data_IF_674209605905
#
_entry.id   IF_674209605905
#
_cell.length_a   1.000
_cell.length_b   1.000
_cell.length_c   1.000
_cell.angle_alpha   90.00
_cell.angle_beta   90.00
_cell.angle_gamma   90.00
#
_symmetry.space_group_name_H-M   'P 1'
#
loop_
_entity.id
_entity.type
_entity.pdbx_description
1 polymer ?
#
# COMPACT_ATOMS: atom_id res chain seq x y z
N UNK A 1 -19.03 39.45 9.62
CA UNK A 1 -18.79 38.71 10.18
C UNK A 1 -18.22 37.37 9.34
N UNK A 2 -16.99 36.96 9.29
CA UNK A 2 -16.68 35.63 8.76
C UNK A 2 -16.78 34.76 9.17
N UNK A 3 -17.65 34.12 9.07
CA UNK A 3 -18.07 32.20 9.75
C UNK A 3 -16.44 31.86 9.94
N UNK A 4 -15.87 31.25 10.83
CA UNK A 4 -14.70 30.17 11.01
C UNK A 4 -15.46 29.03 10.44
N UNK A 5 -15.79 28.86 9.17
CA UNK A 5 -15.87 27.19 8.60
C UNK A 5 -14.52 26.24 9.16
N UNK A 6 -15.15 25.83 10.09
CA UNK A 6 -14.67 24.68 10.99
C UNK A 6 -13.31 24.20 9.63
N UNK A 7 -11.94 24.28 9.93
CA UNK A 7 -11.07 23.94 9.07
C UNK A 7 -10.79 22.54 9.18
N UNK A 8 -10.93 21.42 8.40
CA UNK A 8 -10.52 20.01 8.31
C UNK A 8 -9.23 19.76 8.92
N UNK A 9 -8.30 19.35 9.60
CA UNK A 9 -7.40 18.83 9.55
C UNK A 9 -7.13 18.06 8.96
N UNK A 10 -5.42 18.43 8.47
CA UNK A 10 -4.84 16.92 7.66
C UNK A 10 -5.24 15.61 7.52
N UNK A 11 -5.14 15.34 8.68
CA UNK A 11 -5.41 13.74 8.73
C UNK A 11 -7.31 13.34 8.78
N UNK A 12 -7.84 13.99 8.65
CA UNK A 12 -9.56 14.01 8.68
C UNK A 12 -9.77 13.72 7.28
N UNK A 13 -9.33 14.74 6.54
CA UNK A 13 -8.53 14.86 4.95
C UNK A 13 -8.19 13.58 4.74
N UNK A 14 -7.57 12.96 4.78
CA UNK A 14 -6.61 11.94 4.51
C UNK A 14 -7.24 10.25 4.90
N UNK A 15 -8.16 10.67 6.12
CA UNK A 15 -9.30 9.38 6.77
C UNK A 15 -10.84 9.50 5.92
N UNK A 16 -10.84 10.55 4.73
CA UNK A 16 -12.04 10.58 4.20
C UNK A 16 -11.63 10.22 2.60
N UNK A 17 -10.23 9.88 2.45
CA UNK A 17 -9.89 9.38 1.16
C UNK A 17 -9.32 10.38 0.21
N UNK A 18 -9.55 11.58 -0.10
CA UNK A 18 -9.32 12.79 -1.02
C UNK A 18 -7.86 12.47 -1.65
N UNK A 19 -8.04 12.17 -2.47
CA UNK A 19 -6.91 12.51 -3.53
C UNK A 19 -5.37 14.05 -2.71
N UNK A 20 -4.45 13.59 -2.96
CA UNK A 20 -3.17 14.99 -3.00
C UNK A 20 -4.20 16.06 -3.52
N UNK A 21 -4.34 16.10 -4.50
CA UNK A 21 -4.55 16.97 -5.70
C UNK A 21 -5.85 17.50 -5.23
N UNK A 22 -7.03 16.98 -4.51
CA UNK A 22 -8.20 17.30 -4.52
C UNK A 22 -7.88 18.12 -2.68
N UNK A 23 -7.05 18.00 -1.82
CA UNK A 23 -6.70 18.56 -0.76
C UNK A 23 -6.39 19.77 -0.71
N UNK A 24 -5.30 19.60 -2.10
CA UNK A 24 -4.30 21.06 -2.18
C UNK A 24 -5.66 22.04 -2.88
N UNK A 25 -6.49 21.45 -3.92
CA UNK A 25 -7.63 22.17 -3.89
C UNK A 25 -8.79 22.71 -2.99
N UNK A 26 -8.62 21.94 -2.22
CA UNK A 26 -9.75 22.36 -1.37
C UNK A 26 -9.46 23.48 -0.27
N UNK A 27 -7.65 23.49 0.16
CA UNK A 27 -7.33 24.16 1.33
C UNK A 27 -6.53 25.58 0.58
N UNK A 28 -6.77 25.67 -0.39
CA UNK A 28 -6.84 27.18 -0.91
C UNK A 28 -5.37 27.57 -0.62
N UNK A 29 -4.06 26.79 -0.89
CA UNK A 29 -2.75 27.03 -1.22
C UNK A 29 -2.21 28.05 0.20
N UNK A 30 -2.07 27.90 1.52
CA UNK A 30 -0.95 27.98 2.03
C UNK A 30 0.05 27.24 1.91
N UNK A 31 1.32 27.57 1.16
CA UNK A 31 1.93 27.00 0.84
C UNK A 31 2.57 25.49 1.74
N UNK A 32 2.79 25.75 2.68
CA UNK A 32 3.20 25.07 3.98
C UNK A 32 1.86 23.98 4.12
N UNK A 33 0.59 23.82 4.29
CA UNK A 33 -0.24 23.03 4.69
C UNK A 33 -0.27 21.94 3.03
N UNK A 34 -0.22 22.32 1.78
CA UNK A 34 -0.06 21.35 0.64
C UNK A 34 1.22 20.38 0.99
N UNK A 35 2.10 21.31 1.26
CA UNK A 35 3.79 20.61 1.83
C UNK A 35 3.57 19.76 2.88
N UNK A 36 3.08 20.01 3.99
CA UNK A 36 2.59 19.22 4.85
C UNK A 36 1.72 17.82 4.69
N UNK A 37 0.67 17.85 3.65
CA UNK A 37 -0.18 16.86 3.20
C UNK A 37 0.61 15.92 2.41
N UNK A 38 1.05 16.50 1.32
CA UNK A 38 2.31 15.45 0.52
C UNK A 38 3.46 14.68 1.55
N UNK A 39 3.94 15.72 2.40
CA UNK A 39 4.57 14.44 3.54
C UNK A 39 4.03 13.03 3.98
N UNK A 40 2.62 14.19 4.75
CA UNK A 40 1.55 12.76 4.94
C UNK A 40 1.50 11.65 4.34
N UNK A 41 0.76 12.18 3.01
CA UNK A 41 0.38 11.31 2.02
C UNK A 41 1.88 9.96 1.72
N UNK A 42 2.97 10.70 1.24
CA UNK A 42 4.80 10.16 1.40
C UNK A 42 4.70 8.79 2.30
N UNK A 43 4.85 9.25 3.48
CA UNK A 43 4.52 8.85 4.87
C UNK A 43 3.84 7.14 4.50
N UNK A 44 2.32 7.82 4.95
CA UNK A 44 1.38 6.24 4.29
C UNK A 44 1.41 5.86 3.57
N UNK A 45 1.82 5.91 2.09
CA UNK A 45 2.53 5.06 0.98
C UNK A 45 3.60 4.35 1.31
N UNK A 46 4.44 4.44 2.01
CA UNK A 46 6.00 3.65 2.63
C UNK A 46 5.08 2.82 3.48
N UNK A 47 4.00 2.98 4.41
CA UNK A 47 4.12 2.34 5.06
C UNK A 47 3.32 0.78 4.64
N UNK A 48 2.67 1.54 3.90
CA UNK A 48 1.55 0.23 2.77
C UNK A 48 2.83 -0.69 2.17
N UNK A 49 3.19 0.08 1.49
CA UNK A 49 4.45 -0.62 0.89
C UNK A 49 5.14 -1.72 1.74
N UNK A 50 5.50 -0.99 2.55
CA UNK A 50 6.54 -1.90 3.68
C UNK A 50 5.85 -2.92 4.14
N UNK A 51 4.30 -2.87 4.92
CA UNK A 51 3.57 -3.67 4.95
C UNK A 51 3.11 -5.12 4.07
N UNK A 52 2.80 -4.58 2.73
CA UNK A 52 2.64 -5.28 1.69
C UNK A 52 3.55 -6.64 1.26
N UNK A 53 5.21 -5.82 1.33
CA UNK A 53 5.97 -6.42 1.18
C UNK A 53 7.00 -8.07 1.83
N UNK A 54 6.13 -7.19 3.40
CA UNK A 54 6.58 -8.41 4.22
C UNK A 54 5.49 -9.68 4.36
N UNK A 55 4.12 -9.09 3.99
CA UNK A 55 3.40 -10.06 4.16
C UNK A 55 2.23 -9.56 2.93
N UNK A 56 2.31 -10.27 1.68
CA UNK A 56 1.51 -9.74 0.30
C UNK A 56 0.11 -10.46 0.39
N UNK A 57 0.30 -11.52 1.35
CA UNK A 57 -1.30 -12.49 1.42
C UNK A 57 -2.40 -12.00 2.27
N UNK A 58 -1.97 -10.71 2.87
CA UNK A 58 -2.82 -9.79 3.40
C UNK A 58 -4.30 -9.20 2.57
N UNK A 59 -5.82 -9.18 2.97
CA UNK A 59 -6.30 -8.45 2.77
C UNK A 59 -6.38 -6.75 3.31
N UNK A 60 -6.52 -6.14 1.93
CA UNK A 60 -6.55 -4.48 2.04
C UNK A 60 -7.21 -3.99 3.34
N UNK A 61 -8.19 -4.70 3.36
CA UNK A 61 -9.22 -4.18 4.56
C UNK A 61 -8.69 -4.07 6.02
N UNK A 62 -7.42 -5.48 6.15
CA UNK A 62 -6.66 -6.15 7.54
C UNK A 62 -6.04 -4.69 7.38
N UNK A 63 -4.81 -4.53 6.49
CA UNK A 63 -4.12 -3.19 6.19
C UNK A 63 -4.79 -2.06 6.82
N UNK A 64 -6.25 -1.73 6.09
CA UNK A 64 -6.67 -0.62 6.61
C UNK A 64 -6.92 -0.46 8.25
N UNK A 65 -7.52 -1.50 8.50
CA UNK A 65 -7.93 -1.73 9.98
C UNK A 65 -6.83 -1.41 10.78
N UNK A 66 -5.68 -1.92 10.98
CA UNK A 66 -4.30 -1.95 11.39
C UNK A 66 -3.79 -0.57 11.54
N UNK A 67 -3.91 -0.23 10.71
CA UNK A 67 -3.32 1.76 10.18
C UNK A 67 -4.23 2.48 10.52
N UNK A 68 -5.82 2.10 10.95
CA UNK A 68 -6.49 3.07 11.19
C UNK A 68 -7.15 4.31 9.91
N UNK A 69 -6.90 3.75 8.74
CA UNK A 69 -6.68 4.46 7.68
C UNK A 69 -7.93 4.20 6.99
N UNK A 70 -8.49 4.99 6.24
CA UNK A 70 -10.05 4.11 5.33
C UNK A 70 -9.68 3.28 4.40
N UNK A 71 -10.42 2.10 4.22
CA UNK A 71 -10.15 1.04 3.51
C UNK A 71 -9.69 1.50 1.71
N UNK A 72 -11.20 2.13 1.60
CA UNK A 72 -10.90 3.13 0.11
C UNK A 72 -9.33 3.77 -0.25
N UNK A 73 -9.25 4.60 0.39
CA UNK A 73 -7.43 5.22 0.62
C UNK A 73 -6.54 4.19 0.59
N UNK A 74 -6.53 3.50 1.53
CA UNK A 74 -5.76 2.41 1.35
C UNK A 74 -5.59 1.24 -0.73
N UNK A 75 -6.88 1.28 -0.94
CA UNK A 75 -6.70 0.45 -2.08
C UNK A 75 -6.74 1.44 -3.32
N UNK A 76 -6.94 2.63 -3.01
CA UNK A 76 -6.46 3.30 -4.06
C UNK A 76 -4.85 3.90 -4.36
N UNK A 77 -4.29 3.97 -2.68
CA UNK A 77 -3.06 4.22 -2.99
C UNK A 77 -2.16 2.91 -3.30
N UNK A 78 -2.90 2.05 -3.01
CA UNK A 78 -2.22 0.29 -3.75
C UNK A 78 -2.40 0.07 -5.16
N UNK A 79 -3.67 0.44 -5.62
CA UNK A 79 -3.68 0.34 -7.35
C UNK A 79 -3.06 1.82 -8.15
N UNK A 80 -3.35 3.02 -7.24
CA UNK A 80 -3.20 4.08 -8.19
C UNK A 80 -1.56 4.17 -7.89
N UNK A 81 -0.97 4.66 -6.40
CA UNK A 81 0.25 5.19 -6.50
C UNK A 81 1.25 3.85 -6.48
N UNK A 82 0.94 2.72 -6.04
CA UNK A 82 1.86 1.70 -5.69
C UNK A 82 1.79 1.09 -6.94
N UNK A 83 1.04 1.09 -8.24
CA UNK A 83 0.31 0.07 -8.98
C UNK A 83 0.70 -1.18 -9.03
N UNK A 84 0.14 -1.61 -7.99
CA UNK A 84 -0.05 -2.96 -7.39
C UNK A 84 -2.16 -3.58 -7.45
N UNK A 85 -1.92 -5.20 -7.79
CA UNK A 85 -2.78 -5.22 -8.52
C UNK A 85 -2.96 -6.61 -7.50
N UNK A 86 -4.49 -6.89 -6.99
CA UNK A 86 -4.37 -8.10 -6.14
C UNK A 86 -4.81 -9.40 -7.19
N UNK A 87 -4.12 -10.45 -7.11
CA UNK A 87 -3.79 -11.61 -8.25
C UNK A 87 -4.02 -12.87 -7.36
N UNK A 88 -5.33 -14.28 -7.73
CA UNK A 88 -5.25 -15.02 -7.18
C UNK A 88 -3.84 -15.96 -7.47
N UNK A 89 -3.09 -16.40 -5.97
CA UNK A 89 -2.31 -17.25 -5.49
C UNK A 89 -2.67 -19.08 -6.52
N UNK A 90 -1.83 -19.15 -7.30
CA UNK A 90 -2.02 -20.57 -7.78
C UNK A 90 -1.40 -21.64 -6.55
N UNK A 91 -2.25 -22.65 -6.75
CA UNK A 91 -2.83 -23.99 -5.46
C UNK A 91 -1.49 -24.38 -6.20
N UNK A 92 -0.41 -24.85 -5.44
CA UNK A 92 0.68 -26.19 -5.50
C UNK A 92 0.68 -26.55 -4.75
N UNK A 93 1.73 -27.74 -4.21
CA UNK A 93 2.61 -28.67 -3.52
C UNK A 93 3.28 -27.89 -2.17
N UNK A 94 3.21 -27.32 -1.35
CA UNK A 94 4.55 -26.63 -0.59
C UNK A 94 5.17 -27.71 -0.28
N UNK A 95 6.47 -27.72 -0.58
CA UNK A 95 7.84 -28.24 -0.91
C UNK A 95 8.20 -28.43 0.84
N UNK A 96 8.99 -29.21 0.98
CA UNK A 96 9.23 -29.48 2.43
C UNK A 96 10.92 -29.53 2.27
N UNK A 97 11.77 -28.31 2.95
CA UNK A 97 13.15 -28.37 2.84
C UNK A 97 13.99 -29.09 2.00
N UNK A 98 13.94 -30.56 2.90
CA UNK A 98 14.07 -31.73 1.87
C UNK A 98 14.20 -31.86 0.44
N UNK A 99 12.67 -31.70 0.47
CA UNK A 99 12.49 -32.38 -1.13
C UNK A 99 12.76 -30.80 -2.29
N UNK A 100 13.00 -29.65 -1.75
CA UNK A 100 13.67 -28.66 -2.17
C UNK A 100 14.80 -28.46 -2.71
N UNK A 101 15.61 -29.09 -1.89
CA UNK A 101 17.29 -29.38 -2.17
C UNK A 101 17.53 -30.59 -3.00
N UNK A 102 16.18 -31.72 -2.78
CA UNK A 102 16.13 -32.99 -3.52
C UNK A 102 16.20 -32.39 -4.95
N UNK A 103 15.28 -31.13 -5.23
CA UNK A 103 14.78 -31.15 -6.83
C UNK A 103 15.50 -30.20 -7.25
N UNK A 104 16.37 -29.57 -6.20
CA UNK A 104 17.70 -28.47 -6.92
C UNK A 104 19.17 -29.61 -7.49
N UNK A 105 19.43 -30.75 -6.79
CA UNK A 105 19.97 -31.75 -7.03
C UNK A 105 19.83 -32.67 -8.47
N UNK A 106 18.45 -33.02 -8.31
CA UNK A 106 17.91 -32.92 -9.96
C UNK A 106 18.57 -32.63 -11.06
N UNK A 107 17.97 -31.05 -11.06
CA UNK A 107 17.53 -30.51 -11.87
C UNK A 107 19.11 -29.93 -12.25
N UNK A 108 20.23 -30.09 -11.76
CA UNK A 108 21.88 -29.90 -11.81
C UNK A 108 22.10 -30.99 -12.84
N UNK A 109 22.13 -32.36 -12.67
CA UNK A 109 22.46 -33.46 -13.01
C UNK A 109 21.84 -33.20 -14.14
N UNK A 110 20.18 -32.86 -14.29
CA UNK A 110 20.05 -32.98 -15.77
C UNK A 110 20.28 -31.84 -16.64
N UNK A 111 20.63 -30.30 -16.19
CA UNK A 111 20.89 -29.93 -17.25
C UNK A 111 22.74 -30.22 -17.65
N UNK A 112 23.63 -30.90 -16.91
CA UNK A 112 24.76 -30.99 -17.08
C UNK A 112 24.68 -32.33 -18.24
N UNK A 113 23.63 -32.81 -18.22
CA UNK A 113 23.86 -33.84 -19.67
C UNK A 113 22.98 -33.47 -21.02
N UNK A 114 22.76 -32.35 -20.65
CA UNK A 114 22.82 -31.12 -21.96
C UNK A 114 24.01 -30.86 -22.63
#
# INVERSE_FOLDING_TARGET
MRTFVHHPTIEHLLKRGMRSSDVTRTLGSSDSTARNVSAALKKIRGVIKRRIDRHDGLSLNKVAGELKIGGKTVQRIVKDDLKLDSFKLSRGQYLSDASKANRLDKAKKLLAHF
#
